data_IF_729602457570
#
_entry.id   IF_729602457570
#
_cell.length_a   1.000
_cell.length_b   1.000
_cell.length_c   1.000
_cell.angle_alpha   90.00
_cell.angle_beta   90.00
_cell.angle_gamma   90.00
#
_symmetry.space_group_name_H-M   'P 1'
#
loop_
_entity.id
_entity.type
_entity.pdbx_description
1 polymer ?
#
# COMPACT_ATOMS: atom_id res chain seq x y z
N UNK A 1 -39.28 -21.17 28.10
CA UNK A 1 -38.13 -21.83 27.33
C UNK A 1 -38.16 -21.65 26.15
N UNK A 2 -37.05 -21.39 25.71
CA UNK A 2 -36.48 -21.50 24.36
C UNK A 2 -37.26 -19.95 23.30
N UNK A 3 -36.67 -19.03 24.05
CA UNK A 3 -36.22 -18.16 22.78
C UNK A 3 -35.75 -18.21 21.82
N UNK A 4 -36.00 -17.85 20.51
CA UNK A 4 -35.35 -18.24 19.40
C UNK A 4 -33.73 -17.96 19.07
N UNK A 5 -33.25 -18.66 19.45
CA UNK A 5 -31.43 -18.21 18.99
C UNK A 5 -31.17 -18.30 17.73
N UNK A 6 -31.75 -17.99 16.73
CA UNK A 6 -31.90 -18.00 15.22
C UNK A 6 -31.03 -15.95 15.13
N UNK A 7 -31.28 -15.23 15.42
CA UNK A 7 -30.33 -14.05 15.65
C UNK A 7 -28.76 -14.06 15.35
N UNK A 8 -28.53 -14.93 15.66
CA UNK A 8 -26.69 -14.45 16.30
C UNK A 8 -25.91 -15.31 15.02
N UNK A 9 -26.81 -15.70 14.35
CA UNK A 9 -25.94 -15.77 12.74
C UNK A 9 -26.43 -15.01 11.51
N UNK A 10 -26.52 -13.83 12.34
CA UNK A 10 -26.74 -12.35 10.99
C UNK A 10 -25.46 -12.64 9.80
N UNK A 11 -25.83 -13.37 9.11
CA UNK A 11 -24.89 -13.78 7.63
C UNK A 11 -24.27 -12.63 7.19
N UNK A 12 -22.98 -12.99 7.06
CA UNK A 12 -22.24 -12.30 6.40
C UNK A 12 -22.83 -12.51 4.88
N UNK A 13 -23.95 -11.59 5.08
CA UNK A 13 -24.42 -11.46 3.51
C UNK A 13 -23.73 -10.73 2.68
N UNK A 14 -22.68 -11.49 1.61
CA UNK A 14 -21.88 -10.91 0.43
C UNK A 14 -22.81 -10.01 -0.53
N UNK A 15 -23.56 -9.29 0.39
CA UNK A 15 -24.15 -7.81 -0.48
C UNK A 15 -22.63 -7.11 -1.28
N UNK A 16 -23.18 -7.21 -2.68
CA UNK A 16 -22.41 -6.45 -3.48
C UNK A 16 -22.31 -4.98 -2.90
N UNK A 17 -20.85 -4.71 -2.51
CA UNK A 17 -20.23 -3.12 -2.12
C UNK A 17 -21.48 -2.26 -3.03
N UNK A 18 -21.59 -0.88 -2.38
CA UNK A 18 -22.38 0.19 -3.17
C UNK A 18 -21.38 0.16 -4.03
N UNK A 19 -21.41 0.30 -5.15
CA UNK A 19 -20.74 0.80 -6.06
C UNK A 19 -20.38 2.00 -6.35
N UNK A 20 -21.92 2.64 -6.25
CA UNK A 20 -22.23 4.07 -5.94
C UNK A 20 -21.21 4.61 -4.96
N UNK A 21 -21.07 4.52 -4.20
CA UNK A 21 -19.95 4.85 -3.01
C UNK A 21 -18.19 5.52 -3.26
N UNK A 22 -18.60 4.77 -4.98
CA UNK A 22 -17.11 5.61 -5.55
C UNK A 22 -17.36 6.98 -5.64
N UNK A 23 -18.63 7.46 -6.17
CA UNK A 23 -18.97 9.29 -6.69
C UNK A 23 -18.94 9.77 -5.37
N UNK A 24 -18.71 9.04 -3.56
CA UNK A 24 -19.30 10.01 -2.62
C UNK A 24 -17.88 11.14 -2.46
N UNK A 25 -18.09 12.21 -1.81
CA UNK A 25 -17.24 12.99 -1.57
C UNK A 25 -16.39 12.34 -1.33
N UNK A 26 -16.74 11.75 0.41
CA UNK A 26 -15.99 11.42 1.38
C UNK A 26 -14.96 10.55 1.11
N UNK A 27 -15.31 9.58 -0.49
CA UNK A 27 -14.35 8.44 -0.65
C UNK A 27 -13.11 9.19 -2.06
N UNK A 28 -13.85 10.02 -3.24
CA UNK A 28 -13.39 10.64 -4.53
C UNK A 28 -12.46 11.45 -4.34
N UNK A 29 -12.52 12.74 -3.23
CA UNK A 29 -11.87 13.85 -2.23
C UNK A 29 -10.97 13.46 -1.76
N UNK A 30 -10.51 12.42 -0.88
CA UNK A 30 -9.03 12.22 -0.70
C UNK A 30 -8.30 11.12 -1.59
N UNK A 31 -8.97 10.45 -2.39
CA UNK A 31 -8.40 9.24 -3.49
C UNK A 31 -7.66 9.99 -4.11
N UNK A 32 -8.52 11.30 -4.97
CA UNK A 32 -7.60 12.64 -5.78
C UNK A 32 -6.42 13.42 -5.01
N UNK A 33 -6.44 13.54 -3.40
CA UNK A 33 -5.88 14.52 -3.10
C UNK A 33 -4.88 13.61 -2.78
N UNK A 34 -4.82 11.93 -2.36
CA UNK A 34 -3.53 11.33 -1.96
C UNK A 34 -2.80 11.24 -3.43
N UNK A 35 -3.45 10.77 -4.56
CA UNK A 35 -2.77 10.96 -5.81
C UNK A 35 -1.87 11.48 -5.64
N UNK A 36 -2.71 12.81 -6.06
CA UNK A 36 -1.93 14.70 -6.17
C UNK A 36 -0.19 14.68 -5.18
N UNK A 37 -0.83 14.18 -4.38
CA UNK A 37 0.45 14.26 -3.22
C UNK A 37 1.76 13.31 -3.88
N UNK A 38 1.20 12.05 -3.92
CA UNK A 38 2.35 11.32 -4.57
C UNK A 38 2.98 11.59 -5.61
N UNK A 39 1.64 12.26 -6.80
CA UNK A 39 2.45 13.22 -8.19
C UNK A 39 3.62 14.21 -8.12
N UNK A 40 3.40 14.75 -6.59
CA UNK A 40 3.84 16.28 -6.25
C UNK A 40 5.29 15.38 -5.68
N UNK A 41 5.43 14.08 -4.82
CA UNK A 41 6.28 13.53 -4.18
C UNK A 41 7.51 13.22 -5.71
N UNK A 42 6.66 12.61 -6.33
CA UNK A 42 7.56 12.05 -7.84
C UNK A 42 8.15 13.58 -8.46
N UNK A 43 7.63 14.95 -8.42
CA UNK A 43 8.39 15.62 -8.93
C UNK A 43 9.43 16.08 -7.80
N UNK A 44 9.44 16.31 -6.94
CA UNK A 44 10.31 16.45 -5.93
C UNK A 44 11.36 15.91 -6.31
N UNK A 45 11.20 14.15 -5.90
CA UNK A 45 12.29 13.06 -6.67
C UNK A 45 13.14 13.18 -7.55
N UNK A 46 12.26 13.27 -8.76
CA UNK A 46 12.84 13.94 -10.10
C UNK A 46 13.73 15.04 -10.31
N UNK A 47 13.80 15.66 -9.76
CA UNK A 47 14.30 17.22 -9.47
C UNK A 47 15.12 17.09 -8.71
N UNK A 48 15.17 16.60 -7.18
CA UNK A 48 16.32 16.65 -6.54
C UNK A 48 16.96 15.35 -6.47
N UNK A 49 16.27 14.17 -6.43
CA UNK A 49 17.21 12.96 -5.49
C UNK A 49 17.73 12.62 -7.01
N UNK A 50 19.01 11.67 -7.33
CA UNK A 50 19.68 10.76 -8.17
C UNK A 50 20.15 11.41 -9.28
N UNK A 51 20.27 12.78 -9.25
CA UNK A 51 20.72 13.86 -9.83
C UNK A 51 22.10 12.95 -11.25
N UNK A 52 22.25 12.46 -9.72
CA UNK A 52 23.92 11.88 -10.77
C UNK A 52 23.62 10.63 -11.60
N UNK A 53 22.52 10.16 -11.85
CA UNK A 53 22.36 8.74 -12.21
C UNK A 53 21.60 9.84 -14.22
N UNK A 54 21.63 8.78 -14.97
CA UNK A 54 20.93 8.88 -16.50
C UNK A 54 20.05 8.22 -16.73
N UNK A 55 19.56 7.86 -17.50
CA UNK A 55 18.69 6.95 -18.22
C UNK A 55 17.60 6.43 -17.69
N UNK A 56 17.48 5.29 -18.07
CA UNK A 56 16.68 4.17 -17.19
C UNK A 56 17.33 3.68 -15.63
N UNK A 57 18.32 3.87 -15.52
CA UNK A 57 18.86 3.87 -13.74
C UNK A 57 18.67 4.88 -13.05
N UNK A 58 18.37 6.33 -13.96
CA UNK A 58 17.63 7.34 -12.41
C UNK A 58 15.95 7.23 -12.29
N UNK A 59 15.26 6.94 -13.48
CA UNK A 59 14.22 6.50 -13.68
C UNK A 59 13.75 6.00 -12.58
N UNK A 60 14.61 4.52 -12.14
CA UNK A 60 14.24 3.61 -11.22
C UNK A 60 14.78 3.72 -9.99
N UNK A 61 15.38 4.43 -9.59
CA UNK A 61 15.69 4.84 -8.44
C UNK A 61 14.92 5.81 -8.09
N UNK A 62 14.34 6.45 -9.01
CA UNK A 62 12.93 7.81 -8.46
C UNK A 62 11.97 7.51 -8.33
N UNK A 63 11.51 6.16 -9.36
CA UNK A 63 9.84 5.36 -8.91
C UNK A 63 10.38 4.81 -7.55
N UNK A 64 11.37 4.19 -7.22
CA UNK A 64 11.76 3.11 -6.39
C UNK A 64 11.48 3.77 -4.90
N UNK A 65 12.17 5.28 -5.09
CA UNK A 65 11.83 6.39 -3.85
C UNK A 65 10.69 6.18 -3.24
N UNK A 66 9.81 6.38 -4.49
CA UNK A 66 8.22 6.60 -3.85
C UNK A 66 7.36 5.86 -3.46
N UNK A 67 8.11 4.10 -3.81
CA UNK A 67 7.46 3.15 -3.52
C UNK A 67 8.13 2.63 -1.67
N UNK A 68 9.30 3.22 -1.97
CA UNK A 68 9.95 3.56 -0.60
C UNK A 68 9.06 4.52 0.60
N UNK A 69 8.69 5.60 0.19
CA UNK A 69 8.07 6.57 0.87
C UNK A 69 6.25 5.84 1.08
N UNK A 70 5.75 4.99 -0.14
CA UNK A 70 4.20 4.48 0.46
C UNK A 70 4.57 3.32 1.35
N UNK A 71 5.57 2.17 1.10
CA UNK A 71 5.99 1.28 1.67
C UNK A 71 6.03 1.74 3.24
N UNK A 72 6.97 2.81 3.59
CA UNK A 72 7.48 3.71 4.66
C UNK A 72 5.83 4.09 5.50
N UNK A 73 4.99 4.27 5.06
CA UNK A 73 3.73 5.05 5.39
C UNK A 73 2.73 4.23 5.94
N UNK A 74 2.57 3.14 5.34
CA UNK A 74 1.98 1.95 5.11
C UNK A 74 2.59 1.26 5.88
N UNK A 75 3.73 0.53 5.85
CA UNK A 75 3.86 -0.51 6.80
C UNK A 75 4.43 0.39 8.27
N UNK A 76 4.58 0.88 8.51
CA UNK A 76 4.94 1.52 9.90
C UNK A 76 3.42 1.67 10.67
N UNK A 77 2.43 2.24 9.83
CA UNK A 77 0.88 2.75 10.04
C UNK A 77 0.54 1.33 10.50
N UNK A 78 0.80 0.39 9.44
CA UNK A 78 -0.15 -1.20 9.90
C UNK A 78 0.64 -1.89 10.99
N UNK A 79 1.95 -1.34 11.06
CA UNK A 79 2.46 -2.36 12.05
C UNK A 79 2.42 -1.83 14.09
N UNK A 80 1.83 0.12 13.93
CA UNK A 80 1.57 0.48 14.96
C UNK A 80 0.51 0.33 15.02
N UNK A 81 -0.72 0.47 14.29
CA UNK A 81 -1.94 0.15 14.22
C UNK A 81 -2.10 -1.29 14.81
N UNK A 82 -1.43 -2.37 14.16
CA UNK A 82 -1.83 -3.79 15.01
C UNK A 82 -1.36 -3.96 16.39
N UNK A 83 -0.06 -3.12 16.82
CA UNK A 83 0.81 -3.12 18.22
C UNK A 83 -0.65 -2.73 19.33
N UNK A 84 -1.37 -1.04 19.01
CA UNK A 84 -2.50 -0.40 19.46
C UNK A 84 -3.54 -0.99 19.07
N UNK A 85 -3.85 -1.45 18.54
CA UNK A 85 -5.59 -2.19 18.17
C UNK A 85 -5.30 -3.55 17.93
N UNK A 86 -4.87 -4.47 18.88
CA UNK A 86 -4.48 -5.74 18.75
C UNK A 86 -5.96 -6.86 19.20
N UNK A 87 -6.91 -6.46 19.71
CA UNK A 87 -7.88 -6.43 20.16
C UNK A 87 -8.88 -6.78 18.63
N UNK A 88 -8.55 -5.73 17.96
CA UNK A 88 -9.93 -5.02 17.40
C UNK A 88 -9.03 -6.18 15.48
N UNK A 89 -7.45 -6.01 15.45
CA UNK A 89 -7.39 -6.75 14.67
C UNK A 89 -7.06 -8.36 14.95
N UNK A 90 -7.11 -8.68 15.84
CA UNK A 90 -7.63 -10.48 16.58
C UNK A 90 -9.03 -10.66 16.44
N UNK A 91 -9.97 -9.96 16.67
CA UNK A 91 -10.93 -9.83 17.24
C UNK A 91 -12.13 -10.07 15.69
N UNK A 92 -13.37 -9.77 15.60
CA UNK A 92 -14.23 -10.02 14.66
C UNK A 92 -13.74 -8.52 13.86
N UNK A 93 -13.07 -9.10 12.34
CA UNK A 93 -12.75 -8.62 11.21
C UNK A 93 -13.60 -8.36 10.07
N UNK A 94 -14.97 -8.54 10.25
CA UNK A 94 -15.98 -8.26 9.51
C UNK A 94 -16.64 -6.61 9.40
N UNK A 95 -17.18 -6.57 10.88
CA UNK A 95 -18.04 -5.32 11.21
C UNK A 95 -17.32 -4.11 11.70
N UNK A 96 -15.96 -4.35 11.51
CA UNK A 96 -14.95 -3.03 11.66
C UNK A 96 -15.03 -1.99 10.80
N UNK A 97 -15.24 -0.94 10.97
CA UNK A 97 -14.69 0.10 9.99
C UNK A 97 -14.99 1.76 10.93
N UNK A 98 -13.73 2.45 10.59
CA UNK A 98 -13.74 3.49 11.42
C UNK A 98 -13.21 4.63 9.80
N UNK A 99 -13.79 5.83 9.77
CA UNK A 99 -13.80 7.00 8.64
C UNK A 99 -12.45 7.00 8.50
N UNK A 100 -11.40 7.38 9.71
CA UNK A 100 -9.89 8.03 9.85
C UNK A 100 -8.90 6.49 9.81
N UNK A 101 -9.44 5.39 9.75
CA UNK A 101 -8.54 3.71 9.39
C UNK A 101 -8.55 3.85 7.93
N UNK A 102 -10.35 4.22 7.13
CA UNK A 102 -10.10 4.03 6.35
C UNK A 102 -9.35 5.07 5.15
N UNK A 103 -8.69 5.80 5.70
CA UNK A 103 -7.50 7.00 4.94
C UNK A 103 -6.02 5.79 4.44
N UNK A 104 -5.93 5.05 5.58
CA UNK A 104 -4.45 4.10 5.02
C UNK A 104 -5.04 3.15 4.06
N UNK A 105 -5.92 2.84 3.30
CA UNK A 105 -6.16 1.89 2.24
C UNK A 105 -6.10 2.88 1.06
N UNK A 106 -6.83 4.23 1.38
CA UNK A 106 -7.44 4.94 0.09
C UNK A 106 -5.68 5.60 -0.21
N UNK A 107 -5.04 6.05 0.74
CA UNK A 107 -3.22 6.20 0.73
C UNK A 107 -2.69 5.43 -0.73
N UNK A 108 -2.51 4.03 -0.48
CA UNK A 108 -2.64 2.81 -1.05
C UNK A 108 -3.20 2.77 -2.19
N UNK A 109 -4.43 3.16 -2.81
CA UNK A 109 -4.84 2.66 -3.62
C UNK A 109 -4.30 3.67 -4.26
N UNK A 110 -4.37 4.89 -4.15
CA UNK A 110 -3.64 6.36 -4.47
C UNK A 110 -2.58 6.23 -4.86
N UNK A 111 -1.56 5.87 -4.28
CA UNK A 111 -0.05 5.26 -4.65
C UNK A 111 0.19 4.37 -5.73
N UNK A 112 -0.60 3.05 -5.70
CA UNK A 112 -0.91 1.83 -6.75
C UNK A 112 -1.34 2.61 -7.71
N UNK A 113 -2.10 2.90 -8.48
CA UNK A 113 -2.79 4.06 -9.43
C UNK A 113 -1.85 4.92 -9.90
N UNK A 114 -1.47 5.97 -8.90
CA UNK A 114 0.13 6.69 -9.25
C UNK A 114 1.44 5.75 -9.93
N UNK A 115 1.48 5.09 -9.18
CA UNK A 115 3.07 3.67 -9.42
C UNK A 115 2.53 3.23 -11.14
N UNK A 116 1.45 2.71 -11.32
CA UNK A 116 0.63 2.15 -12.40
C UNK A 116 0.95 3.22 -13.45
N UNK A 117 0.75 4.15 -13.42
CA UNK A 117 0.56 5.48 -14.41
C UNK A 117 2.56 5.33 -14.56
N UNK A 118 3.14 5.95 -13.60
CA UNK A 118 4.64 6.17 -13.76
C UNK A 118 5.36 4.95 -14.74
N UNK A 119 5.05 3.83 -14.26
CA UNK A 119 5.12 2.69 -15.05
C UNK A 119 4.73 2.13 -16.37
N UNK A 120 3.37 2.93 -16.42
CA UNK A 120 2.99 2.36 -18.47
C UNK A 120 3.83 3.66 -19.16
N UNK A 121 4.03 4.66 -18.90
CA UNK A 121 5.03 5.27 -19.55
C UNK A 121 6.68 4.96 -19.36
N UNK A 122 7.15 4.78 -18.49
CA UNK A 122 8.76 4.08 -18.96
C UNK A 122 9.06 3.18 -18.54
N UNK A 123 8.32 1.92 -18.26
CA UNK A 123 9.03 0.49 -18.45
C UNK A 123 7.85 -0.44 -18.85
N UNK A 124 8.50 -0.85 -19.99
CA UNK A 124 7.10 -2.58 -20.15
C UNK A 124 8.38 -3.62 -20.55
N UNK A 125 8.04 -4.27 -19.64
CA UNK A 125 8.88 -5.91 -19.23
C UNK A 125 7.76 -6.37 -18.61
N UNK A 126 8.29 -7.92 -18.75
CA UNK A 126 7.35 -8.95 -18.18
C UNK A 126 7.18 -8.89 -16.55
N UNK A 127 8.14 -8.11 -15.74
CA UNK A 127 8.31 -8.20 -14.58
C UNK A 127 7.64 -6.94 -14.85
N UNK A 128 7.50 -5.49 -14.83
CA UNK A 128 6.59 -4.83 -15.04
C UNK A 128 5.06 -5.19 -15.34
N UNK A 129 4.73 -5.82 -16.40
CA UNK A 129 3.82 -6.88 -16.23
C UNK A 129 3.14 -7.09 -15.18
N UNK A 130 4.03 -8.01 -14.58
CA UNK A 130 3.36 -8.66 -13.23
C UNK A 130 2.86 -8.25 -11.99
N UNK A 131 4.08 -6.64 -12.13
CA UNK A 131 3.50 -5.69 -10.78
C UNK A 131 2.32 -4.98 -11.37
N UNK A 132 2.24 -4.63 -12.41
CA UNK A 132 1.17 -4.15 -12.89
C UNK A 132 -0.08 -4.60 -12.55
N UNK A 133 0.05 -6.32 -12.66
CA UNK A 133 -1.52 -7.04 -12.67
C UNK A 133 -0.92 -7.17 -11.07
N UNK A 134 -0.51 -7.33 -10.17
CA UNK A 134 -0.54 -7.29 -8.71
C UNK A 134 -1.24 -5.54 -8.22
N UNK A 135 -0.73 -4.32 -9.28
CA UNK A 135 -1.03 -3.55 -8.56
C UNK A 135 -2.94 -3.50 -8.80
N UNK A 136 -3.54 -4.20 -10.10
CA UNK A 136 -5.00 -3.95 -10.41
C UNK A 136 -5.16 -5.01 -9.32
N UNK A 137 -5.01 -6.25 -8.90
CA UNK A 137 -5.52 -7.04 -8.61
C UNK A 137 -5.48 -7.13 -6.90
N UNK A 138 -4.68 -6.06 -6.52
CA UNK A 138 -4.75 -5.09 -4.73
C UNK A 138 -5.40 -4.04 -5.14
N UNK A 139 -5.59 -3.15 -5.66
CA UNK A 139 -6.96 -1.92 -6.16
C UNK A 139 -8.47 -2.76 -6.03
N UNK A 140 -8.36 -3.60 -6.71
CA UNK A 140 -9.21 -4.74 -6.79
C UNK A 140 -9.84 -5.06 -5.52
N UNK A 141 -9.10 -6.03 -4.83
CA UNK A 141 -8.71 -6.28 -3.61
C UNK A 141 -9.54 -5.47 -2.17
N UNK A 142 -8.98 -4.37 -2.27
CA UNK A 142 -9.23 -2.85 -1.14
C UNK A 142 -9.76 -2.31 -1.16
N UNK A 143 -10.94 -2.45 -2.71
CA UNK A 143 -11.83 -1.15 -2.91
C UNK A 143 -13.15 -1.59 -2.12
N UNK A 144 -13.95 -3.28 -2.48
CA UNK A 144 -14.96 -3.44 -1.92
C UNK A 144 -15.01 -3.44 -0.21
N UNK A 145 -14.22 -3.58 0.57
CA UNK A 145 -14.04 -3.53 1.88
C UNK A 145 -14.32 -1.65 2.64
N UNK A 146 -14.01 -0.82 1.18
CA UNK A 146 -13.91 0.63 1.63
C UNK A 146 -15.38 0.95 1.12
N UNK A 147 -16.12 0.63 -0.16
CA UNK A 147 -17.53 0.70 -0.33
C UNK A 147 -18.29 0.28 0.22
N UNK A 148 -17.98 -1.17 0.85
CA UNK A 148 -19.00 -1.98 1.79
C UNK A 148 -19.32 -1.24 3.34
N UNK A 149 -18.38 -0.70 3.63
CA UNK A 149 -17.76 -0.11 5.04
C UNK A 149 -17.85 -0.93 5.62
N UNK A 150 -17.16 -2.39 5.42
CA UNK A 150 -16.86 -3.55 6.32
C UNK A 150 -15.78 -4.03 5.88
N UNK A 151 -15.05 -5.27 6.62
CA UNK A 151 -14.21 -5.88 6.36
C UNK A 151 -12.89 -4.94 6.43
N UNK A 152 -12.59 -3.80 7.40
CA UNK A 152 -11.45 -2.76 6.50
C UNK A 152 -9.91 -3.12 7.63
N UNK A 153 -10.49 -3.72 8.14
CA UNK A 153 -9.22 -5.05 9.02
C UNK A 153 -8.13 -5.96 8.02
N UNK A 154 -9.26 -6.18 7.17
CA UNK A 154 -8.57 -7.28 5.97
C UNK A 154 -7.64 -5.90 4.93
N UNK A 155 -7.64 -4.93 4.73
CA UNK A 155 -7.26 -4.06 4.05
C UNK A 155 -5.82 -4.01 5.06
N UNK A 156 -5.90 -3.84 6.00
CA UNK A 156 -4.90 -3.57 7.20
C UNK A 156 -3.89 -4.86 7.21
N UNK A 157 -4.49 -6.20 7.06
CA UNK A 157 -3.50 -7.25 6.92
C UNK A 157 -2.78 -7.40 5.59
N UNK A 158 -3.91 -7.07 4.59
CA UNK A 158 -3.10 -7.10 3.24
C UNK A 158 -1.78 -6.30 3.50
N UNK A 159 -2.24 -4.98 4.04
CA UNK A 159 -0.89 -4.09 3.78
C UNK A 159 0.13 -3.77 5.13
N UNK A 160 0.01 -5.25 6.06
CA UNK A 160 1.22 -5.53 6.77
C UNK A 160 2.48 -5.95 6.17
N UNK A 161 1.94 -6.65 4.84
CA UNK A 161 3.45 -7.26 3.99
C UNK A 161 3.68 -5.95 3.58
N UNK A 162 3.59 -4.79 3.78
CA UNK A 162 4.67 -3.66 3.24
C UNK A 162 6.03 -3.04 4.26
N UNK A 163 5.36 -3.80 5.12
CA UNK A 163 6.82 -3.48 6.23
C UNK A 163 7.98 -4.19 5.36
N UNK A 164 7.74 -5.40 4.59
CA UNK A 164 8.58 -6.25 4.11
C UNK A 164 8.95 -5.43 2.92
N UNK A 165 8.72 -4.46 2.24
CA UNK A 165 8.34 -3.68 1.65
C UNK A 165 9.42 -2.71 1.11
N UNK A 166 9.73 -2.48 2.58
CA UNK A 166 10.30 -1.25 3.40
C UNK A 166 11.45 -1.59 3.07
N UNK A 167 12.27 -2.86 3.35
CA UNK A 167 13.42 -3.52 3.50
C UNK A 167 14.34 -3.41 2.07
N UNK A 168 12.94 -4.23 1.10
CA UNK A 168 13.19 -4.41 -0.47
C UNK A 168 13.06 -3.16 -1.45
N UNK A 169 12.39 -2.43 -0.98
CA UNK A 169 12.60 -1.27 -1.71
C UNK A 169 14.23 -0.79 -1.53
N UNK A 170 14.61 -0.50 -0.02
CA UNK A 170 15.83 -0.25 0.34
C UNK A 170 16.79 -0.64 -0.39
N UNK A 171 16.54 -2.30 -0.03
CA UNK A 171 17.72 -3.66 -1.07
C UNK A 171 18.19 -2.68 -1.85
N UNK A 172 17.08 -2.44 -3.15
CA UNK A 172 17.45 -2.28 -4.54
C UNK A 172 17.74 -1.05 -4.68
N UNK A 173 17.38 0.35 -3.79
CA UNK A 173 18.10 1.05 -4.34
C UNK A 173 19.71 1.44 -4.04
N UNK A 174 20.12 0.44 -2.98
CA UNK A 174 21.43 0.08 -2.41
C UNK A 174 22.49 -0.43 -3.56
N UNK A 175 21.80 -1.64 -4.08
CA UNK A 175 22.28 -2.19 -5.13
C UNK A 175 22.31 -1.07 -6.36
N UNK A 176 21.43 -0.48 -7.05
CA UNK A 176 21.62 0.13 -7.85
C UNK A 176 22.23 1.63 -8.17
N UNK A 177 22.25 2.40 -7.07
CA UNK A 177 23.03 3.35 -6.61
C UNK A 177 23.98 3.02 -6.43
N UNK A 178 24.72 1.98 -6.01
CA UNK A 178 25.92 1.21 -5.35
C UNK A 178 26.41 1.80 -4.12
N UNK A 179 25.62 2.10 -3.47
CA UNK A 179 25.28 2.57 -1.68
C UNK A 179 25.71 0.88 -0.64
N UNK A 180 25.51 -0.22 -1.62
CA UNK A 180 25.31 -1.62 -0.91
C UNK A 180 26.93 -1.62 -0.95
N UNK A 181 27.97 -1.46 -1.84
CA UNK A 181 29.39 -1.72 -2.01
C UNK A 181 29.98 -0.19 -0.95
N UNK A 182 29.06 0.72 -0.41
CA UNK A 182 30.12 1.87 0.09
C UNK A 182 29.87 1.80 2.00
N UNK A 183 28.35 1.19 1.82
CA UNK A 183 27.79 0.61 3.14
C UNK A 183 27.61 -0.47 3.33
N UNK A 184 28.75 -1.43 3.39
CA UNK A 184 28.70 -3.25 3.16
C UNK A 184 27.54 -3.33 4.99
N UNK A 185 27.81 -2.81 5.47
CA UNK A 185 27.54 -3.19 7.04
C UNK A 185 25.67 -2.94 6.99
N UNK A 186 25.47 -1.71 6.51
CA UNK A 186 23.96 -1.02 6.42
C UNK A 186 22.96 -2.08 5.41
N UNK A 187 24.19 -2.78 4.55
CA UNK A 187 23.53 -3.19 3.78
C UNK A 187 23.00 -5.23 3.67
N UNK A 188 24.49 -5.57 4.65
CA UNK A 188 24.06 -6.72 5.62
C UNK A 188 22.40 -6.47 6.55
N UNK A 189 22.56 -5.88 7.23
CA UNK A 189 21.23 -5.53 8.30
C UNK A 189 20.23 -5.44 7.76
N UNK A 190 20.24 -4.68 6.08
CA UNK A 190 18.72 -4.53 5.43
C UNK A 190 18.27 -6.02 4.85
N UNK A 191 19.72 -7.03 4.69
CA UNK A 191 19.07 -8.27 4.11
C UNK A 191 18.09 -8.88 5.05
N UNK A 192 19.18 -8.82 6.08
CA UNK A 192 18.51 -9.74 7.19
C UNK A 192 17.38 -9.23 7.55
N UNK A 193 16.92 -7.79 7.89
CA UNK A 193 15.83 -7.65 8.33
C UNK A 193 14.85 -7.79 6.94
N UNK A 194 15.27 -8.18 5.68
CA UNK A 194 14.02 -8.32 4.85
C UNK A 194 14.22 -9.85 4.62
N UNK A 195 14.94 -10.83 5.15
CA UNK A 195 14.76 -12.10 5.52
C UNK A 195 13.59 -12.75 6.78
N UNK A 196 13.65 -11.79 7.68
CA UNK A 196 13.21 -12.42 9.09
C UNK A 196 11.48 -11.40 9.28
N UNK A 197 11.24 -10.62 7.90
CA UNK A 197 9.88 -10.08 7.93
C UNK A 197 9.12 -11.20 7.31
#
# INVERSE_FOLDING_TARGET
MVGDRTGIYHRAHLEMPPYSHVFRPSFYVPLFAYFMCFRFASQIVKNFMWQNFTGFKAYRLQNLSICLLHSMISGIWTIAFFITHTKEMLGDLTHWYEPWASQLPLISIAYFIHDAFDMLNHEWSRWTLELLLHHIATCYAMLPPLLAHKFLLANYWALLMEGNSIFLHTRTIMQISGQSVLQPKLFKTVIYCNVAS
#
